data_IF_584921199680
#
_entry.id   IF_584921199680
#
_cell.length_a   1.000
_cell.length_b   1.000
_cell.length_c   1.000
_cell.angle_alpha   90.00
_cell.angle_beta   90.00
_cell.angle_gamma   90.00
#
_symmetry.space_group_name_H-M   'P 1'
#
loop_
_entity.id
_entity.type
_entity.pdbx_description
1 polymer ?
#
# COMPACT_ATOMS: atom_id res chain seq x y z
N UNK A 1 2.92 -28.30 -18.10
CA UNK A 1 2.85 -27.03 -18.81
C UNK A 1 2.02 -26.56 -18.73
N UNK A 2 2.11 -25.57 -18.10
CA UNK A 2 0.91 -24.40 -17.51
C UNK A 2 -0.04 -23.96 -19.06
N UNK A 3 -1.65 -24.38 -19.04
CA UNK A 3 -2.26 -24.06 -19.66
C UNK A 3 -2.04 -21.90 -19.69
N UNK A 4 -2.21 -21.17 -21.22
CA UNK A 4 -2.52 -19.61 -21.00
C UNK A 4 -3.00 -19.32 -19.84
N UNK A 5 -4.48 -19.83 -19.28
CA UNK A 5 -4.79 -19.15 -18.15
C UNK A 5 -4.91 -19.65 -16.88
N UNK A 6 -3.90 -20.43 -17.09
CA UNK A 6 -2.99 -20.97 -15.86
C UNK A 6 -1.87 -19.90 -15.16
N UNK A 7 -1.54 -19.52 -16.57
CA UNK A 7 -0.46 -18.58 -16.65
C UNK A 7 -0.44 -16.92 -16.12
N UNK A 8 -1.74 -16.81 -16.78
CA UNK A 8 -2.37 -15.41 -16.47
C UNK A 8 -3.11 -15.24 -14.63
N UNK A 9 -4.06 -16.60 -14.16
CA UNK A 9 -4.01 -16.47 -13.04
C UNK A 9 -3.09 -16.44 -12.14
N UNK A 10 -1.61 -17.09 -12.65
CA UNK A 10 -0.26 -17.45 -11.90
C UNK A 10 0.34 -15.76 -11.67
N UNK A 11 0.16 -14.98 -12.69
CA UNK A 11 0.56 -13.62 -12.97
C UNK A 11 -0.22 -12.37 -12.17
N UNK A 12 -1.58 -13.04 -12.37
CA UNK A 12 -2.68 -12.02 -11.15
C UNK A 12 -2.32 -12.28 -10.00
N UNK A 13 -2.06 -13.70 -9.25
CA UNK A 13 -1.78 -13.57 -7.73
C UNK A 13 -0.46 -12.99 -7.39
N UNK A 14 0.54 -13.56 -8.29
CA UNK A 14 1.84 -13.17 -8.55
C UNK A 14 1.67 -11.11 -8.17
N UNK A 15 1.47 -10.66 -9.01
CA UNK A 15 1.45 -9.06 -8.67
C UNK A 15 0.04 -8.55 -7.83
N UNK A 16 -0.32 -8.96 -7.22
CA UNK A 16 -1.61 -9.00 -5.81
C UNK A 16 -1.22 -8.69 -5.43
N UNK A 17 0.24 -9.56 -4.77
CA UNK A 17 1.40 -10.28 -3.84
C UNK A 17 2.04 -8.84 -3.66
N UNK A 18 2.31 -8.29 -4.80
CA UNK A 18 3.28 -6.91 -5.28
C UNK A 18 2.62 -5.54 -4.15
N UNK A 19 1.15 -5.81 -5.18
CA UNK A 19 0.25 -4.91 -4.66
C UNK A 19 0.61 -4.34 -2.99
N UNK A 20 0.11 -5.58 -2.71
CA UNK A 20 -0.64 -5.87 -1.00
C UNK A 20 1.25 -5.06 -0.12
N UNK A 21 2.26 -5.92 -0.79
CA UNK A 21 3.59 -5.85 0.00
C UNK A 21 3.79 -3.95 -0.37
N UNK A 22 3.85 -3.35 -1.49
CA UNK A 22 4.14 -2.58 -1.78
C UNK A 22 3.52 -0.88 -1.11
N UNK A 23 1.98 -1.36 -1.14
CA UNK A 23 1.04 -0.72 -0.07
C UNK A 23 1.44 -0.56 1.34
N UNK A 24 1.68 -1.94 2.08
CA UNK A 24 2.36 -2.05 3.25
C UNK A 24 3.66 -1.06 3.46
N UNK A 25 4.48 -0.77 2.77
CA UNK A 25 5.65 -0.03 2.50
C UNK A 25 5.72 1.24 2.68
N UNK A 26 4.43 1.39 1.78
CA UNK A 26 3.73 2.86 2.08
C UNK A 26 3.24 3.58 3.51
N UNK A 27 2.14 2.69 3.78
CA UNK A 27 1.48 2.76 4.75
C UNK A 27 2.60 2.69 5.79
N UNK A 28 3.74 1.53 6.53
CA UNK A 28 4.72 1.59 7.16
C UNK A 28 5.64 3.01 7.05
N UNK A 29 5.72 3.28 6.02
CA UNK A 29 6.75 4.67 5.81
C UNK A 29 5.78 6.04 6.16
N UNK A 30 4.97 5.95 5.95
CA UNK A 30 3.13 6.95 6.47
C UNK A 30 3.27 7.62 7.64
N UNK A 31 3.72 6.30 8.54
CA UNK A 31 3.31 5.69 9.99
C UNK A 31 4.36 6.05 10.91
N UNK A 32 5.30 5.91 10.26
CA UNK A 32 6.89 6.22 10.96
C UNK A 32 7.85 6.55 9.90
N UNK A 33 7.56 8.37 9.95
CA UNK A 33 8.32 8.94 9.37
C UNK A 33 9.56 9.57 9.96
N UNK A 34 10.66 8.71 9.15
CA UNK A 34 12.05 9.02 9.20
C UNK A 34 12.87 9.75 9.34
N UNK A 35 14.15 10.17 10.32
CA UNK A 35 14.44 11.89 10.51
C UNK A 35 14.28 12.48 9.17
N UNK A 36 14.34 13.77 9.60
CA UNK A 36 13.81 15.34 8.82
C UNK A 36 14.94 15.34 6.98
N UNK A 37 15.71 14.37 7.27
CA UNK A 37 17.06 14.44 6.24
C UNK A 37 16.10 13.23 5.09
N UNK A 38 15.58 12.08 5.76
CA UNK A 38 15.39 11.04 4.98
C UNK A 38 15.18 10.86 3.72
N UNK A 39 15.75 10.15 2.71
CA UNK A 39 15.52 10.18 1.32
C UNK A 39 14.00 9.31 1.15
N UNK A 40 13.57 9.25 1.68
CA UNK A 40 11.90 7.96 1.86
C UNK A 40 10.95 8.44 1.19
N UNK A 41 10.61 9.74 0.88
CA UNK A 41 9.93 10.52 0.06
C UNK A 41 10.35 10.31 -1.29
N UNK A 42 11.37 10.76 -1.87
CA UNK A 42 11.53 9.87 -3.38
C UNK A 42 11.63 8.50 -3.25
N UNK A 43 11.54 7.35 -2.22
CA UNK A 43 11.44 6.19 -2.33
C UNK A 43 9.90 5.99 -2.46
N UNK A 44 9.16 6.51 -1.72
CA UNK A 44 7.83 6.47 -1.70
C UNK A 44 7.05 7.02 -3.09
N UNK A 45 7.36 8.14 -3.64
CA UNK A 45 7.09 8.79 -5.06
C UNK A 45 7.74 7.78 -5.98
N UNK A 46 8.80 7.08 -6.51
CA UNK A 46 8.80 5.79 -7.09
C UNK A 46 8.01 4.56 -6.35
N UNK A 47 7.48 4.30 -5.72
CA UNK A 47 6.86 3.37 -5.00
C UNK A 47 5.41 3.61 -5.78
N UNK A 48 4.87 4.29 -5.63
CA UNK A 48 3.57 5.18 -5.90
C UNK A 48 3.59 4.77 -7.61
N UNK A 49 5.02 4.70 -7.93
CA UNK A 49 4.99 4.90 -9.92
C UNK A 49 4.94 3.41 -10.04
N UNK A 50 5.56 2.80 -9.32
CA UNK A 50 5.48 1.53 -9.74
C UNK A 50 4.24 0.70 -9.27
N UNK A 51 4.14 1.15 -8.30
CA UNK A 51 2.20 0.39 -7.75
C UNK A 51 1.40 0.94 -8.51
N UNK A 52 0.98 2.36 -9.65
CA UNK A 52 0.56 2.42 -10.54
C UNK A 52 0.06 1.38 -11.77
N UNK A 53 1.50 1.32 -11.64
CA UNK A 53 1.72 0.31 -13.30
C UNK A 53 1.21 -1.10 -13.02
N UNK A 54 1.84 -1.70 -11.83
CA UNK A 54 1.13 -2.87 -11.09
C UNK A 54 -0.89 -3.10 -11.05
N UNK A 55 -0.88 -1.96 -10.82
CA UNK A 55 -2.23 -1.42 -10.92
C UNK A 55 -3.06 -1.77 -12.36
N UNK A 56 -2.42 -0.87 -13.23
CA UNK A 56 -2.58 -1.00 -14.81
C UNK A 56 -2.49 -2.21 -15.31
N UNK A 57 -1.84 -2.98 -15.08
CA UNK A 57 -1.00 -4.64 -15.19
C UNK A 57 -2.08 -5.52 -15.27
N UNK A 58 -2.52 -5.57 -13.67
CA UNK A 58 -3.56 -6.34 -13.18
C UNK A 58 -4.86 -6.05 -13.95
N UNK A 59 -5.37 -4.75 -13.90
CA UNK A 59 -6.46 -4.32 -14.58
C UNK A 59 -6.62 -4.94 -16.16
N UNK A 60 -5.36 -4.81 -16.60
CA UNK A 60 -5.56 -5.42 -18.03
C UNK A 60 -5.19 -6.70 -18.25
N UNK A 61 -5.47 -7.88 -16.80
CA UNK A 61 -4.77 -9.26 -17.39
C UNK A 61 -6.76 -9.34 -16.62
N UNK A 62 -7.03 -8.63 -15.95
CA UNK A 62 -8.33 -9.30 -15.36
C UNK A 62 -9.28 -9.11 -16.29
N UNK A 63 -9.24 -7.97 -17.40
CA UNK A 63 -10.36 -7.43 -18.59
C UNK A 63 -9.87 -8.76 -20.03
N UNK A 64 -8.52 -8.93 -19.77
CA UNK A 64 -8.49 -9.81 -20.50
C UNK A 64 -8.91 -11.25 -20.61
N UNK A 65 -9.08 -11.86 -19.10
CA UNK A 65 -9.89 -12.52 -18.40
C UNK A 65 -11.47 -12.57 -18.34
N UNK A 66 -11.80 -11.65 -19.04
CA UNK A 66 -13.30 -11.76 -19.19
C UNK A 66 -14.12 -11.23 -17.99
N UNK A 67 -13.19 -10.75 -17.30
CA UNK A 67 -13.45 -9.89 -16.00
C UNK A 67 -14.20 -8.81 -16.61
N UNK A 68 -15.79 -8.48 -15.70
CA UNK A 68 -16.06 -7.59 -16.47
C UNK A 68 -15.54 -5.98 -15.35
N UNK A 69 -15.60 -4.81 -16.06
CA UNK A 69 -14.87 -3.59 -15.77
C UNK A 69 -15.05 -3.35 -14.58
N UNK A 70 -16.61 -3.10 -14.38
CA UNK A 70 -16.95 -3.16 -12.82
C UNK A 70 -16.39 -3.86 -11.87
N UNK A 71 -16.42 -4.88 -11.59
CA UNK A 71 -16.02 -6.31 -11.11
C UNK A 71 -14.40 -6.06 -10.51
N UNK A 72 -13.37 -5.55 -11.93
CA UNK A 72 -11.91 -5.64 -11.94
C UNK A 72 -12.00 -4.41 -11.04
N UNK A 73 -12.45 -3.41 -11.65
CA UNK A 73 -12.41 -2.21 -10.50
C UNK A 73 -12.88 -2.25 -8.98
N UNK A 74 -14.05 -2.89 -9.03
CA UNK A 74 -14.26 -2.64 -7.54
C UNK A 74 -13.07 -3.94 -6.34
N UNK A 75 -12.93 -5.11 -7.13
CA UNK A 75 -11.85 -5.84 -6.82
C UNK A 75 -10.35 -4.95 -6.37
N UNK A 76 -9.80 -4.48 -7.37
CA UNK A 76 -8.21 -3.71 -7.37
C UNK A 76 -8.75 -2.42 -5.97
N UNK A 77 -9.93 -1.77 -6.40
CA UNK A 77 -9.80 -0.87 -5.34
C UNK A 77 -10.41 -0.53 -4.27
N UNK A 78 -11.49 -1.59 -4.07
CA UNK A 78 -12.31 -1.82 -2.59
C UNK A 78 -11.58 -3.03 -2.01
N UNK A 79 -10.91 -3.98 -2.66
CA UNK A 79 -10.43 -5.34 -2.05
C UNK A 79 -9.00 -4.37 -1.76
N UNK A 80 -8.33 -3.66 -2.16
CA UNK A 80 -6.66 -3.26 -2.09
C UNK A 80 -6.40 -1.64 -1.68
N UNK A 81 -6.88 -0.66 -2.00
CA UNK A 81 -6.35 0.41 -2.21
C UNK A 81 -7.24 1.00 -1.22
N UNK A 82 -8.13 0.91 -0.86
CA UNK A 82 -9.22 1.28 -0.16
C UNK A 82 -8.82 0.90 1.59
N UNK A 83 -8.77 -0.58 1.62
CA UNK A 83 -8.38 -1.29 3.15
C UNK A 83 -7.50 -0.70 3.52
N UNK A 84 -6.03 -0.95 2.55
CA UNK A 84 -4.48 -0.45 2.83
C UNK A 84 -4.65 0.66 2.95
N UNK A 85 -5.41 1.80 2.45
CA UNK A 85 -5.28 3.39 2.84
C UNK A 85 -5.75 3.33 4.25
N UNK A 86 -7.29 2.79 4.97
CA UNK A 86 -7.66 3.16 5.88
C UNK A 86 -6.75 2.54 7.17
N UNK A 87 -6.24 1.40 6.82
CA UNK A 87 -5.36 0.72 7.98
C UNK A 87 -4.42 1.37 8.09
N UNK A 88 -3.76 1.69 7.07
CA UNK A 88 -2.84 2.68 7.13
C UNK A 88 -2.74 4.36 8.31
N UNK A 89 -4.27 4.62 7.55
CA UNK A 89 -4.51 5.99 8.47
C UNK A 89 -4.85 5.79 10.08
N UNK A 90 -5.64 4.93 10.12
CA UNK A 90 -6.23 4.26 11.92
C UNK A 90 -4.56 4.10 12.72
N UNK A 91 -3.66 3.26 11.63
CA UNK A 91 -2.25 3.04 12.60
C UNK A 91 -1.82 4.15 12.34
N UNK A 92 -1.70 4.73 11.68
CA UNK A 92 -0.78 6.78 11.65
C UNK A 92 -1.75 7.25 12.80
N UNK A 93 -3.21 7.49 12.98
CA UNK A 93 -3.79 7.85 13.57
C UNK A 93 -2.81 7.43 15.85
N UNK A 94 -3.04 6.13 15.73
CA UNK A 94 -3.00 5.37 16.82
C UNK A 94 -1.35 5.97 17.03
N UNK A 95 -0.48 5.94 16.28
CA UNK A 95 0.58 5.95 16.48
C UNK A 95 1.13 7.55 17.08
N UNK A 96 0.35 8.58 15.91
CA UNK A 96 0.56 9.91 16.26
C UNK A 96 -0.14 10.09 18.12
N UNK A 97 -1.00 9.64 18.22
CA UNK A 97 -1.57 9.75 20.07
C UNK A 97 -0.64 9.27 20.17
N UNK A 98 -0.16 8.10 20.51
CA UNK A 98 0.83 7.32 21.33
C UNK A 98 1.94 8.41 21.42
N UNK A 99 3.06 8.67 20.41
CA UNK A 99 3.91 9.94 20.30
C UNK A 99 3.45 11.07 21.01
N UNK A 100 2.44 11.91 20.99
CA UNK A 100 1.96 12.92 21.84
C UNK A 100 1.88 12.49 23.08
N UNK A 101 1.21 11.21 23.34
CA UNK A 101 1.48 11.00 24.91
C UNK A 101 2.34 10.74 25.54
N UNK A 102 3.48 10.09 24.82
CA UNK A 102 4.73 10.04 25.54
C UNK A 102 5.47 11.22 25.59
N UNK A 103 5.51 12.52 24.65
CA UNK A 103 5.75 13.64 24.87
C UNK A 103 5.22 14.33 26.20
N UNK A 104 4.07 14.48 25.98
CA UNK A 104 3.68 15.24 27.76
C UNK A 104 3.79 14.06 28.88
N UNK A 105 4.43 12.99 28.97
CA UNK A 105 5.30 12.13 29.99
C UNK A 105 6.26 12.32 30.58
N UNK A 106 7.24 13.10 29.45
CA UNK A 106 8.37 13.16 29.90
C UNK A 106 8.26 15.10 30.66
N UNK A 107 8.15 14.77 32.08
CA UNK A 107 8.09 15.79 32.61
C UNK A 107 9.53 16.77 32.29
N UNK A 108 9.22 18.19 32.31
CA UNK A 108 10.59 19.20 32.26
C UNK A 108 11.76 18.44 33.07
N UNK A 109 12.77 18.10 33.32
CA UNK A 109 13.63 17.46 33.70
C UNK A 109 15.03 18.65 33.81
N UNK A 110 13.89 20.01 35.12
CA UNK A 110 14.39 20.55 35.92
C UNK A 110 15.72 20.89 35.56
N UNK A 111 16.07 22.09 35.15
CA UNK A 111 17.21 23.62 35.63
C UNK A 111 18.47 22.89 36.36
#
# INVERSE_FOLDING_TARGET
MLSPDQKQIVTLMFLNGILFLSLNVIARSIVFPGPRKSKRMGYILILIAVLSMAFTWEYRLMTGMSFSVTWARNILLGGFAVPVFFISLVYYRIMKNRAESQNRRKPDAID
#
